data_IF_167641062135
#
_entry.id   IF_167641062135
#
_cell.length_a   1.000
_cell.length_b   1.000
_cell.length_c   1.000
_cell.angle_alpha   90.00
_cell.angle_beta   90.00
_cell.angle_gamma   90.00
#
_symmetry.space_group_name_H-M   'P 1'
#
loop_
_entity.id
_entity.type
_entity.pdbx_description
1 polymer ?
#
# COMPACT_ATOMS: atom_id res chain seq x y z
N UNK A 1 29.20 -33.81 11.91
CA UNK A 1 29.59 -32.47 11.42
C UNK A 1 29.61 -31.97 9.98
N UNK A 2 29.57 -32.19 9.11
CA UNK A 2 29.64 -31.71 8.00
C UNK A 2 28.26 -31.91 7.15
N UNK A 3 27.61 -32.55 7.69
CA UNK A 3 26.03 -32.72 7.17
C UNK A 3 25.21 -31.97 8.25
N UNK A 4 25.38 -31.46 9.01
CA UNK A 4 24.58 -30.41 9.81
C UNK A 4 24.88 -29.50 9.39
N UNK A 5 26.04 -29.04 8.64
CA UNK A 5 26.62 -28.00 8.37
C UNK A 5 25.68 -27.46 7.12
N UNK A 6 25.32 -28.23 6.01
CA UNK A 6 24.40 -28.59 4.95
C UNK A 6 23.31 -28.30 4.81
N UNK A 7 22.81 -28.98 6.14
CA UNK A 7 21.37 -28.65 6.44
C UNK A 7 21.12 -27.34 6.90
N UNK A 8 21.86 -26.99 7.58
CA UNK A 8 22.03 -25.28 8.01
C UNK A 8 22.00 -24.74 6.60
N UNK A 9 23.03 -24.72 5.95
CA UNK A 9 22.61 -23.86 5.12
C UNK A 9 21.55 -24.07 4.13
N UNK A 10 20.95 -25.20 3.39
CA UNK A 10 19.88 -25.17 3.37
C UNK A 10 18.23 -24.50 3.62
N UNK A 11 18.24 -24.66 5.03
CA UNK A 11 17.45 -24.02 5.62
C UNK A 11 17.46 -22.48 5.48
N UNK A 12 18.67 -21.82 5.64
CA UNK A 12 18.74 -20.59 5.25
C UNK A 12 18.53 -20.12 3.74
N UNK A 13 18.98 -20.64 3.18
CA UNK A 13 18.89 -20.65 1.66
C UNK A 13 17.27 -20.19 1.26
N UNK A 14 16.12 -21.65 2.13
CA UNK A 14 14.82 -21.70 1.56
C UNK A 14 14.16 -20.26 2.26
N UNK A 15 14.41 -19.74 3.49
CA UNK A 15 14.36 -18.72 3.99
C UNK A 15 14.54 -17.32 3.97
N UNK A 16 15.47 -17.46 3.01
CA UNK A 16 15.99 -16.14 2.38
C UNK A 16 15.10 -16.02 1.28
N UNK A 17 14.99 -17.13 0.31
CA UNK A 17 13.85 -17.05 -0.76
C UNK A 17 12.67 -16.65 -0.57
N UNK A 18 12.11 -17.24 0.69
CA UNK A 18 10.92 -17.04 0.88
C UNK A 18 10.88 -15.48 0.77
N UNK A 19 11.08 -14.96 1.98
CA UNK A 19 11.63 -13.75 2.38
C UNK A 19 11.26 -12.56 1.20
N UNK A 20 12.46 -12.81 -0.10
CA UNK A 20 12.29 -12.07 -1.38
C UNK A 20 11.06 -12.00 -1.82
N UNK A 21 10.72 -13.64 -2.19
CA UNK A 21 9.28 -13.76 -2.78
C UNK A 21 8.13 -13.00 -1.83
N UNK A 22 8.06 -12.80 -0.88
CA UNK A 22 6.96 -12.52 -0.22
C UNK A 22 7.10 -10.95 -0.43
N UNK A 23 8.36 -10.00 -0.11
CA UNK A 23 8.38 -8.63 -0.66
C UNK A 23 8.12 -8.17 -2.01
N UNK A 24 8.40 -9.21 -2.77
CA UNK A 24 7.82 -8.46 -4.27
C UNK A 24 6.46 -8.71 -4.67
N UNK A 25 5.89 -9.92 -4.16
CA UNK A 25 4.53 -10.06 -4.49
C UNK A 25 3.44 -8.96 -3.61
N UNK A 26 3.36 -8.56 -2.44
CA UNK A 26 3.62 -7.91 -1.56
C UNK A 26 3.52 -6.37 -2.26
N UNK A 27 4.95 -6.36 -2.47
CA UNK A 27 4.88 -4.20 -3.27
C UNK A 27 4.22 -4.29 -4.56
N UNK A 28 3.86 -5.61 -5.12
CA UNK A 28 3.50 -5.48 -6.43
C UNK A 28 1.76 -5.15 -6.20
N UNK A 29 1.29 -6.19 -5.06
CA UNK A 29 -0.35 -5.93 -4.81
C UNK A 29 -0.31 -4.62 -4.00
N UNK A 30 0.28 -3.62 -3.72
CA UNK A 30 0.14 -2.50 -2.76
C UNK A 30 -0.09 -1.60 -4.26
N UNK A 31 1.43 -1.44 -5.01
CA UNK A 31 1.45 -0.55 -6.13
C UNK A 31 -0.01 -0.98 -6.90
N UNK A 32 -0.81 -2.14 -7.50
CA UNK A 32 -2.19 -2.65 -8.24
C UNK A 32 -2.79 -1.58 -7.42
N UNK A 33 -3.23 -1.73 -6.18
CA UNK A 33 -3.91 -1.21 -5.14
C UNK A 33 -3.85 0.95 -5.02
N UNK A 34 -2.81 0.66 -5.63
CA UNK A 34 -2.24 2.66 -5.72
C UNK A 34 -3.02 2.97 -7.14
N UNK A 35 -2.27 2.46 -7.94
CA UNK A 35 -2.92 2.40 -9.35
C UNK A 35 -4.33 2.78 -9.36
N UNK A 36 -5.11 1.30 -8.72
CA UNK A 36 -6.77 1.48 -8.85
C UNK A 36 -6.92 2.39 -8.54
N UNK A 37 -6.83 3.19 -6.89
CA UNK A 37 -7.19 4.30 -6.25
C UNK A 37 -6.94 5.31 -6.98
N UNK A 38 -5.57 5.55 -7.63
CA UNK A 38 -5.14 6.83 -7.96
C UNK A 38 -6.21 6.88 -9.57
N UNK A 39 -6.77 5.77 -10.40
CA UNK A 39 -7.46 5.97 -11.32
C UNK A 39 -8.92 6.83 -10.88
N UNK A 40 -9.26 6.02 -10.03
CA UNK A 40 -10.52 6.72 -9.55
C UNK A 40 -10.53 7.77 -9.22
N UNK A 41 -9.82 8.37 -8.38
CA UNK A 41 -9.46 9.82 -7.63
C UNK A 41 -8.69 10.64 -8.51
N UNK A 42 -8.04 10.68 -9.56
CA UNK A 42 -7.14 11.07 -10.55
C UNK A 42 -8.31 12.85 -10.79
N UNK A 43 -9.41 12.36 -11.07
CA UNK A 43 -10.17 13.65 -11.92
C UNK A 43 -11.32 14.20 -11.09
N UNK A 44 -11.04 13.84 -9.46
CA UNK A 44 -11.30 14.48 -8.43
C UNK A 44 -10.39 15.75 -8.05
N UNK A 45 -11.77 16.58 -7.15
CA UNK A 45 -11.31 17.72 -6.87
C UNK A 45 -11.04 17.26 -4.91
N UNK A 46 -9.99 17.66 -5.01
CA UNK A 46 -9.39 17.65 -3.75
C UNK A 46 -10.20 19.00 -3.01
N UNK A 47 -11.10 18.78 -1.88
CA UNK A 47 -12.11 19.74 -1.12
C UNK A 47 -10.75 20.40 0.22
N UNK A 48 -10.47 19.25 0.91
CA UNK A 48 -9.84 19.42 2.28
C UNK A 48 -9.37 18.09 2.74
N UNK A 49 -7.72 18.86 3.04
CA UNK A 49 -7.13 17.70 3.48
C UNK A 49 -6.92 17.18 4.81
N UNK A 50 -6.52 16.45 5.33
CA UNK A 50 -6.86 15.99 6.48
C UNK A 50 -7.50 15.92 7.46
N UNK A 51 -8.74 16.01 7.25
CA UNK A 51 -10.26 16.16 7.83
C UNK A 51 -10.31 15.15 8.65
N UNK A 52 -10.79 15.60 9.65
CA UNK A 52 -11.22 14.32 11.14
C UNK A 52 -12.53 13.70 10.47
N UNK A 53 -12.18 12.60 10.25
CA UNK A 53 -13.88 11.91 9.78
C UNK A 53 -14.72 10.97 10.99
N UNK A 54 -14.47 11.92 12.10
CA UNK A 54 -15.40 10.86 13.26
C UNK A 54 -14.68 9.62 14.21
N UNK A 55 -14.09 9.02 13.12
CA UNK A 55 -13.08 7.66 13.76
C UNK A 55 -12.32 7.92 14.27
N UNK A 56 -11.57 6.66 15.42
CA UNK A 56 -10.61 7.08 16.17
C UNK A 56 -9.32 7.07 15.63
N UNK A 57 -8.67 7.13 14.83
CA UNK A 57 -7.49 6.94 14.37
C UNK A 57 -7.04 7.32 12.77
N UNK A 58 -7.79 8.01 11.51
CA UNK A 58 -7.77 8.29 10.27
C UNK A 58 -8.09 9.79 9.88
N UNK A 59 -6.90 10.70 9.65
CA UNK A 59 -7.10 11.87 9.01
C UNK A 59 -7.60 11.43 7.55
N UNK A 60 -8.67 11.91 7.31
CA UNK A 60 -8.82 11.78 5.82
C UNK A 60 -8.93 12.48 4.86
N UNK A 61 -8.45 12.63 3.62
CA UNK A 61 -8.85 13.67 2.53
C UNK A 61 -10.21 14.04 2.05
N UNK A 62 -10.89 14.81 1.59
CA UNK A 62 -12.09 15.14 1.38
C UNK A 62 -11.93 15.34 -0.29
N UNK A 63 -12.84 14.37 -0.85
CA UNK A 63 -12.76 14.57 -2.58
C UNK A 63 -14.31 14.80 -2.91
N UNK A 64 -14.18 15.77 -4.08
CA UNK A 64 -15.19 15.89 -5.13
C UNK A 64 -15.39 15.32 -6.37
N UNK A 65 -15.99 14.23 -6.32
CA UNK A 65 -15.64 13.43 -7.61
C UNK A 65 -17.21 13.54 -8.96
N UNK A 66 -17.15 14.33 -9.26
CA UNK A 66 -18.39 14.85 -9.74
C UNK A 66 -19.69 14.94 -9.31
N UNK A 67 -20.10 15.55 -8.33
CA UNK A 67 -20.66 15.67 -6.80
C UNK A 67 -20.83 15.19 -6.31
N UNK A 68 -20.40 13.52 -6.47
CA UNK A 68 -20.01 12.34 -5.17
C UNK A 68 -18.87 13.00 -4.16
N UNK A 69 -19.16 12.59 -3.00
CA UNK A 69 -18.25 13.31 -1.77
C UNK A 69 -17.70 11.62 -1.39
N UNK A 70 -16.21 11.65 -1.53
CA UNK A 70 -15.36 10.37 -1.01
C UNK A 70 -14.29 10.94 0.24
N UNK A 71 -14.11 10.33 0.91
CA UNK A 71 -13.72 10.85 2.17
C UNK A 71 -12.63 9.39 2.20
N UNK A 72 -10.80 9.93 1.75
CA UNK A 72 -9.87 8.81 1.35
C UNK A 72 -8.94 8.78 2.41
N UNK A 73 -8.70 8.16 3.19
CA UNK A 73 -7.47 8.11 3.89
C UNK A 73 -6.47 8.65 3.50
N UNK A 74 -5.38 10.11 4.67
CA UNK A 74 -4.70 11.03 4.17
C UNK A 74 -3.74 9.86 3.18
N UNK A 75 -3.00 8.69 4.28
CA UNK A 75 -1.83 7.68 3.64
C UNK A 75 -2.27 7.47 2.19
N UNK A 76 -3.20 7.23 1.98
CA UNK A 76 -3.78 5.98 1.06
C UNK A 76 -3.16 7.07 -0.82
N UNK A 77 -3.98 8.38 -0.24
CA UNK A 77 -4.60 9.57 -1.24
C UNK A 77 -2.94 9.84 -1.67
N UNK A 78 -2.30 9.90 -0.28
CA UNK A 78 -0.42 10.31 -0.36
C UNK A 78 0.22 9.25 -1.54
N UNK A 79 -0.17 7.64 -1.12
CA UNK A 79 0.60 6.56 -1.61
C UNK A 79 -0.20 6.65 -3.03
N UNK A 80 -1.31 6.62 -3.48
CA UNK A 80 -2.06 6.97 -5.03
C UNK A 80 -1.45 7.73 -5.56
N UNK A 81 -1.11 8.93 -4.98
CA UNK A 81 -0.73 10.44 -6.16
C UNK A 81 0.67 10.17 -6.33
N UNK A 82 1.41 9.79 -5.46
CA UNK A 82 3.04 9.58 -5.77
C UNK A 82 3.57 8.07 -6.11
N UNK A 83 2.62 7.57 -6.15
CA UNK A 83 2.89 5.93 -7.19
C UNK A 83 2.71 6.15 -8.41
N UNK A 84 2.19 7.52 -9.18
CA UNK A 84 2.08 7.63 -10.47
C UNK A 84 3.24 8.42 -10.86
#
# INVERSE_FOLDING_TARGET
MKVFVIIWFMGAATLLVMHFFESDEYSRHQLEINKALYNQIKDCKLLEVAHYNGFWEAKTNKLDCNGVIYNVPTSDYDNAMNSH
#
